data_IF_862765509469
#
_entry.id   IF_862765509469
#
_cell.length_a   1.000
_cell.length_b   1.000
_cell.length_c   1.000
_cell.angle_alpha   90.00
_cell.angle_beta   90.00
_cell.angle_gamma   90.00
#
_symmetry.space_group_name_H-M   'P 1'
#
loop_
_entity.id
_entity.type
_entity.pdbx_description
1 polymer ?
#
# COMPACT_ATOMS: atom_id res chain seq x y z
N UNK A 1 14.44 25.85 -1.25
CA UNK A 1 13.91 24.83 0.00
C UNK A 1 12.98 23.91 -0.41
N UNK A 2 13.31 22.69 -1.40
CA UNK A 2 12.14 22.11 -1.76
C UNK A 2 11.03 21.68 -0.37
N UNK A 3 9.86 22.20 -0.81
CA UNK A 3 8.87 21.76 0.31
C UNK A 3 8.39 20.33 -0.18
N UNK A 4 8.68 19.51 0.79
CA UNK A 4 8.20 18.00 0.85
C UNK A 4 6.38 18.02 0.38
N UNK A 5 6.62 17.30 -0.82
CA UNK A 5 4.91 17.04 -1.31
C UNK A 5 4.51 16.20 0.29
N UNK A 6 3.49 16.97 0.70
CA UNK A 6 2.45 16.15 1.82
C UNK A 6 1.11 15.46 1.64
N UNK A 7 0.93 14.71 0.10
CA UNK A 7 0.04 14.49 -0.22
C UNK A 7 0.07 12.65 0.31
N UNK A 8 -0.92 12.24 -0.12
CA UNK A 8 -1.22 10.63 1.15
C UNK A 8 -0.38 9.64 0.03
N UNK A 9 0.36 9.10 0.83
CA UNK A 9 1.27 8.46 0.07
C UNK A 9 0.67 6.95 -0.32
N UNK A 10 1.31 6.61 -1.56
CA UNK A 10 0.66 5.49 -2.85
C UNK A 10 1.09 4.32 -1.49
N UNK A 11 0.50 3.13 -1.71
CA UNK A 11 1.01 2.00 -1.20
C UNK A 11 0.83 0.65 -2.55
N UNK A 12 2.17 0.49 -2.52
CA UNK A 12 2.38 -0.69 -3.19
C UNK A 12 2.20 -2.14 -2.81
N UNK A 13 0.98 -2.48 -2.63
CA UNK A 13 0.78 -4.04 -1.83
C UNK A 13 1.13 -5.27 -3.27
N UNK A 14 1.29 -5.11 -3.85
CA UNK A 14 1.25 -5.73 -4.87
C UNK A 14 2.49 -5.76 -5.44
N UNK A 15 3.31 -7.56 -6.22
CA UNK A 15 4.97 -7.11 -6.21
C UNK A 15 5.01 -6.65 -7.29
N UNK A 16 6.14 -5.78 -7.24
CA UNK A 16 6.71 -5.23 -8.41
C UNK A 16 6.72 -6.26 -9.71
N UNK A 17 7.16 -7.17 -9.64
CA UNK A 17 7.07 -8.04 -10.56
C UNK A 17 5.78 -8.16 -11.77
N UNK A 18 4.60 -7.97 -10.99
CA UNK A 18 3.42 -7.79 -11.57
C UNK A 18 3.16 -6.03 -12.16
N UNK A 19 2.53 -5.41 -13.40
CA UNK A 19 2.37 -4.65 -13.45
C UNK A 19 2.08 -3.75 -12.88
N UNK A 20 0.60 -3.70 -11.71
CA UNK A 20 -0.25 -3.27 -10.72
C UNK A 20 1.13 -2.69 -9.65
N UNK A 21 1.38 -3.33 -9.26
CA UNK A 21 2.91 -3.00 -8.46
C UNK A 21 4.04 -1.84 -9.08
N UNK A 22 3.82 -1.88 -10.18
CA UNK A 22 5.28 -1.03 -11.35
C UNK A 22 4.64 -0.16 -11.07
N UNK A 23 3.36 0.00 -11.34
CA UNK A 23 2.76 1.01 -12.39
C UNK A 23 2.17 2.41 -11.07
N UNK A 24 1.69 1.44 -10.20
CA UNK A 24 1.23 2.45 -8.42
C UNK A 24 2.70 3.37 -8.29
N UNK A 25 3.86 2.43 -8.14
CA UNK A 25 5.10 3.26 -7.83
C UNK A 25 5.62 4.18 -8.88
N UNK A 26 5.27 4.05 -10.32
CA UNK A 26 5.91 4.88 -11.16
C UNK A 26 5.16 6.20 -11.29
N UNK A 27 3.54 6.13 -11.37
CA UNK A 27 2.74 7.11 -11.01
C UNK A 27 2.95 8.02 -10.43
N UNK A 28 3.11 7.38 -8.52
CA UNK A 28 3.40 7.60 -7.42
C UNK A 28 4.71 8.36 -7.48
N UNK A 29 5.46 8.14 -7.76
CA UNK A 29 6.81 8.75 -7.86
C UNK A 29 6.61 10.17 -9.47
N UNK A 30 5.86 10.42 -10.27
CA UNK A 30 5.67 11.10 -11.09
C UNK A 30 4.79 12.30 -10.53
N UNK A 31 3.83 11.85 -10.24
CA UNK A 31 3.13 12.84 -9.06
C UNK A 31 3.64 13.60 -7.75
N UNK A 32 4.87 13.27 -7.83
CA UNK A 32 5.85 13.84 -6.77
C UNK A 32 5.19 13.23 -5.07
N UNK A 33 4.31 12.17 -5.27
CA UNK A 33 3.87 11.85 -4.16
C UNK A 33 4.51 10.66 -3.13
N UNK A 34 4.90 10.39 -1.93
CA UNK A 34 5.55 9.27 -1.56
C UNK A 34 4.94 8.17 -1.84
N UNK A 35 5.69 7.19 -1.85
CA UNK A 35 5.24 5.66 -2.35
C UNK A 35 6.02 4.84 -1.54
N UNK A 36 5.15 3.77 -1.20
CA UNK A 36 5.46 2.85 0.24
C UNK A 36 5.33 1.46 -0.89
N UNK A 37 6.44 0.79 -0.57
CA UNK A 37 6.70 -1.05 -0.76
C UNK A 37 6.38 -2.03 -0.09
N UNK A 38 5.56 -2.88 -0.46
CA UNK A 38 5.35 -4.00 1.01
C UNK A 38 6.57 -4.84 0.57
N UNK A 39 6.88 -5.17 1.06
CA UNK A 39 7.99 -6.28 1.52
C UNK A 39 7.56 -7.81 0.78
N UNK A 40 7.62 -7.90 -0.56
CA UNK A 40 7.82 -9.66 -0.60
C UNK A 40 8.23 -10.64 -0.74
N UNK A 41 9.14 -10.51 0.17
CA UNK A 41 10.34 -11.61 0.54
C UNK A 41 10.14 -13.24 0.96
N UNK A 42 8.96 -12.32 2.14
CA UNK A 42 8.19 -13.43 2.95
C UNK A 42 6.55 -13.75 2.56
N UNK A 43 6.21 -14.99 3.35
CA UNK A 43 4.91 -15.10 2.61
C UNK A 43 3.52 -13.75 3.23
N UNK A 44 2.85 -13.97 2.17
CA UNK A 44 2.09 -12.61 2.29
C UNK A 44 1.23 -12.78 3.67
N UNK A 45 1.64 -11.52 4.50
CA UNK A 45 0.85 -11.31 5.65
C UNK A 45 0.07 -10.22 5.27
N UNK A 46 -1.67 -9.77 5.36
CA UNK A 46 -2.35 -8.87 5.60
C UNK A 46 -2.67 -8.34 7.05
N UNK A 47 -1.60 -8.56 8.39
CA UNK A 47 -1.98 -7.53 9.40
C UNK A 47 -0.39 -6.68 8.85
N UNK A 48 0.58 -7.24 8.02
CA UNK A 48 1.56 -5.94 8.04
C UNK A 48 1.00 -5.38 7.13
N UNK A 49 0.47 -5.81 6.21
CA UNK A 49 -0.18 -4.70 5.34
C UNK A 49 -1.05 -3.15 5.95
N UNK A 50 -1.93 -3.94 6.73
CA UNK A 50 -2.83 -2.95 7.27
C UNK A 50 -2.08 -1.72 8.47
N UNK A 51 -0.80 -2.26 9.13
CA UNK A 51 -0.16 -1.95 10.05
C UNK A 51 0.59 -0.76 9.25
N UNK A 52 1.05 -1.40 7.88
CA UNK A 52 1.69 -0.33 7.15
C UNK A 52 1.06 0.98 6.74
N UNK A 53 -0.40 0.39 6.11
CA UNK A 53 -1.34 1.74 5.57
C UNK A 53 -1.52 2.40 6.67
N UNK A 54 -2.03 2.20 7.95
CA UNK A 54 -2.07 2.74 9.18
C UNK A 54 -0.71 3.96 9.28
N UNK A 55 0.09 3.12 9.40
CA UNK A 55 1.16 4.30 9.94
C UNK A 55 1.81 4.53 9.31
N UNK A 56 1.70 4.63 7.49
CA UNK A 56 2.37 5.94 6.47
C UNK A 56 0.72 6.34 6.43
N UNK A 57 -0.66 6.39 6.63
CA UNK A 57 -0.98 7.17 6.38
C UNK A 57 -2.17 7.16 5.18
N UNK A 58 -1.59 6.38 4.56
CA UNK A 58 -1.64 5.70 2.57
C UNK A 58 -3.01 6.58 2.56
N UNK A 59 -3.19 6.96 1.25
CA UNK A 59 -3.90 7.49 0.91
C UNK A 59 -4.65 6.58 -0.66
N UNK A 60 -3.79 6.04 -1.07
CA UNK A 60 -4.16 5.19 -2.20
C UNK A 60 -3.25 2.99 -2.04
N UNK A 61 -4.30 2.48 -2.09
CA UNK A 61 -3.66 1.39 -2.50
C UNK A 61 -3.69 0.36 -3.45
N UNK A 62 -2.74 -0.43 -3.89
CA UNK A 62 -3.15 -1.25 -5.20
C UNK A 62 -2.74 -3.01 -4.52
N UNK A 63 -3.41 -3.88 -5.08
CA UNK A 63 -3.29 -5.00 -4.71
C UNK A 63 -3.80 -5.72 -5.95
N UNK A 64 -3.58 -7.23 -6.12
CA UNK A 64 -3.62 -8.08 -7.58
C UNK A 64 -4.85 -8.93 -6.98
N UNK A 65 -5.92 -8.71 -8.05
CA UNK A 65 -7.06 -9.52 -7.52
C UNK A 65 -7.76 -10.26 -6.41
N UNK A 66 -8.46 -10.70 -6.51
CA UNK A 66 -8.74 -11.33 -5.02
C UNK A 66 -8.01 -12.52 -4.41
N UNK A 67 -7.47 -12.92 -4.70
CA UNK A 67 -6.48 -13.77 -3.68
C UNK A 67 -5.67 -12.59 -2.93
N UNK A 68 -5.18 -11.58 -2.92
CA UNK A 68 -4.73 -10.82 -2.10
C UNK A 68 -6.12 -9.86 -1.40
N UNK A 69 -7.25 -9.80 -2.49
CA UNK A 69 -8.24 -8.93 -1.54
C UNK A 69 -8.55 -9.91 -0.22
N UNK A 70 -9.33 -11.51 -0.82
CA UNK A 70 -9.96 -11.98 0.33
C UNK A 70 -9.13 -12.24 1.84
N UNK A 71 -7.37 -12.35 1.92
CA UNK A 71 -6.95 -12.15 3.25
C UNK A 71 -6.66 -10.91 3.56
N UNK A 72 -7.00 -9.92 2.67
CA UNK A 72 -7.27 -8.15 3.42
C UNK A 72 -8.48 -7.85 4.14
N UNK A 73 -9.43 -8.81 3.65
CA UNK A 73 -10.80 -8.38 3.64
C UNK A 73 -10.97 -9.31 5.10
N UNK A 74 -10.47 -10.20 5.17
CA UNK A 74 -10.89 -11.27 6.55
C UNK A 74 -9.98 -10.31 7.74
N UNK A 75 -9.12 -10.05 7.55
CA UNK A 75 -7.98 -9.26 8.74
C UNK A 75 -8.82 -7.75 9.19
N UNK A 76 -9.38 -7.35 8.24
CA UNK A 76 -10.04 -6.04 8.42
C UNK A 76 -10.96 -5.99 8.88
N UNK A 77 -11.65 -7.35 8.99
CA UNK A 77 -13.06 -7.95 10.14
C UNK A 77 -12.48 -8.37 11.45
N UNK A 78 -11.36 -8.72 11.28
CA UNK A 78 -10.64 -9.32 13.02
C UNK A 78 -10.12 -7.86 14.16
N UNK A 79 -9.64 -7.48 12.93
CA UNK A 79 -9.00 -6.33 13.73
C UNK A 79 -9.53 -4.43 13.33
N UNK A 80 -9.38 -4.06 14.13
CA UNK A 80 -9.86 -2.54 13.66
C UNK A 80 -8.31 -1.44 13.34
N UNK A 81 -8.56 -1.06 12.36
CA UNK A 81 -7.16 -0.24 12.16
C UNK A 81 -7.77 1.49 11.41
N UNK A 82 -7.06 2.50 12.06
CA UNK A 82 -7.21 3.89 11.85
C UNK A 82 -6.72 4.18 10.28
N UNK A 83 -7.39 4.03 10.10
CA UNK A 83 -6.83 4.46 8.50
C UNK A 83 -7.82 5.63 7.64
N UNK A 84 -7.78 6.56 8.47
CA UNK A 84 -8.13 8.45 8.39
C UNK A 84 -6.94 8.35 7.75
N UNK A 85 -6.63 9.79 6.79
CA UNK A 85 -5.77 10.28 6.25
C UNK A 85 -5.90 12.04 6.13
#
# INVERSE_FOLDING_TARGET
KVVGNTGAPWFAVSPLMHAAGLWTVFSGTLAGLPVVLYDDRSKFDPQVVWQTAEREKVGLMTMVGDAYAAPLIAELRREDYDLSS
#
